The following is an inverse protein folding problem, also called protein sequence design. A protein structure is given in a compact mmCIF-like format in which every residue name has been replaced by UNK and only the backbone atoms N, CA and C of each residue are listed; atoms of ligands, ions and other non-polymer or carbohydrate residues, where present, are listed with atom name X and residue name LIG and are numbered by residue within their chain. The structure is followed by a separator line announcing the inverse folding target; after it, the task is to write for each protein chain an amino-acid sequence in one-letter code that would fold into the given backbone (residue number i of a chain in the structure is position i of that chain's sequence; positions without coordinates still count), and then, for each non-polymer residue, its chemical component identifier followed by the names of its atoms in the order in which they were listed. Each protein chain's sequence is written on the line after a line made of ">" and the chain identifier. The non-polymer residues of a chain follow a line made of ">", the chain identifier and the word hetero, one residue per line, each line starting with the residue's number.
data_IF_408607878121
#
_entry.id   IF_408607878121
#
_cell.length_a   1.000
_cell.length_b   1.000
_cell.length_c   1.000
_cell.angle_alpha   90.00
_cell.angle_beta   90.00
_cell.angle_gamma   90.00
#
_symmetry.space_group_name_H-M   'P 1'
#
loop_
_entity.id
_entity.type
_entity.pdbx_description
1 polymer ?
#
# COMPACT_ATOMS: atom_id res chain seq x y z
N UNK A 1 -13.70 -0.92 -3.28
CA UNK A 1 -12.81 -0.29 -2.69
C UNK A 1 -11.36 -0.65 -3.27
N UNK A 2 -10.47 0.34 -3.91
CA UNK A 2 -9.30 0.05 -4.26
C UNK A 2 -8.62 -0.50 -2.80
N UNK A 3 -7.39 -0.88 -3.18
CA UNK A 3 -6.40 -1.11 -2.02
C UNK A 3 -5.49 0.35 -2.51
N UNK A 4 -5.04 0.38 -1.41
CA UNK A 4 -4.41 1.53 -0.92
C UNK A 4 -2.32 1.54 -1.28
N UNK A 5 -2.24 -0.23 -1.10
CA UNK A 5 -0.58 -0.61 -1.28
C UNK A 5 0.15 0.91 -1.91
N UNK A 6 0.13 1.10 -3.53
CA UNK A 6 0.91 1.50 -4.19
C UNK A 6 1.04 3.04 -3.26
N UNK A 7 -0.30 3.82 -3.36
CA UNK A 7 -0.45 4.98 -2.89
C UNK A 7 0.65 5.23 -1.27
N UNK A 8 0.51 4.01 -0.50
CA UNK A 8 0.95 4.12 0.88
C UNK A 8 2.70 4.36 0.50
N UNK A 9 3.18 4.07 -0.20
CA UNK A 9 4.40 3.73 -0.89
C UNK A 9 4.86 5.22 -1.38
N UNK A 10 4.07 5.44 -2.16
CA UNK A 10 4.30 6.71 -3.09
C UNK A 10 4.20 7.55 -2.26
N UNK A 11 3.18 7.97 -1.08
CA UNK A 11 3.25 8.72 -0.31
C UNK A 11 4.50 8.99 0.69
N UNK A 12 4.99 7.93 0.69
CA UNK A 12 6.41 7.73 1.64
C UNK A 12 7.70 8.15 0.44
N UNK A 13 7.51 8.06 -0.85
CA UNK A 13 8.51 7.91 -1.96
C UNK A 13 9.58 7.14 -1.71
N UNK A 14 9.02 5.60 -1.27
CA UNK A 14 9.39 4.94 -1.53
C UNK A 14 9.74 3.67 -2.36
N UNK A 15 10.88 3.49 -3.09
CA UNK A 15 11.13 2.64 -4.14
C UNK A 15 10.33 1.05 -3.75
N UNK A 16 10.39 0.46 -5.23
CA UNK A 16 9.38 -0.39 -5.05
C UNK A 16 10.91 -1.50 -4.13
N UNK A 17 12.09 -1.92 -4.58
CA UNK A 17 12.74 -2.40 -4.36
C UNK A 17 13.70 -2.06 -2.83
N UNK A 18 13.06 -1.21 -2.42
CA UNK A 18 13.04 -0.82 -0.59
C UNK A 18 12.13 -1.64 -0.13
N UNK A 19 10.63 -1.41 -0.80
CA UNK A 19 9.91 -2.26 0.30
C UNK A 19 10.07 -3.38 -0.04
N UNK A 20 10.23 -4.03 -1.06
CA UNK A 20 10.68 -5.63 -1.27
C UNK A 20 11.47 -6.49 0.01
N UNK A 21 12.60 -5.13 0.03
CA UNK A 21 13.91 -5.58 1.12
C UNK A 21 13.28 -5.56 2.61
N UNK A 22 11.95 -4.73 2.90
CA UNK A 22 11.66 -4.19 4.01
C UNK A 22 10.59 -5.38 4.46
N UNK A 23 9.68 -5.46 3.73
CA UNK A 23 8.60 -6.27 4.05
C UNK A 23 8.54 -7.82 3.76
N UNK A 24 10.45 -8.67 3.23
CA UNK A 24 11.17 -9.87 3.55
C UNK A 24 9.81 -9.96 2.44
N UNK A 25 10.01 -9.69 1.05
CA UNK A 25 9.22 -10.35 0.24
C UNK A 25 9.60 -10.47 -1.56
N UNK A 26 9.45 -10.83 -2.26
CA UNK A 26 9.38 -10.83 -3.60
C UNK A 26 8.48 -9.89 -4.34
N UNK A 27 9.40 -9.34 -5.52
CA UNK A 27 9.55 -8.37 -6.24
C UNK A 27 8.06 -8.14 -6.80
N UNK A 28 7.82 -9.83 -7.52
CA UNK A 28 6.33 -10.42 -8.15
C UNK A 28 5.54 -9.81 -7.01
N UNK A 29 6.07 -10.65 -5.69
CA UNK A 29 5.02 -10.78 -4.89
C UNK A 29 4.05 -9.15 -4.40
N UNK A 30 5.01 -8.19 -4.36
CA UNK A 30 4.46 -6.88 -3.78
C UNK A 30 3.68 -6.37 -5.26
N UNK A 31 4.63 -6.74 -6.30
CA UNK A 31 3.56 -6.25 -7.71
C UNK A 31 2.16 -6.84 -7.97
N UNK A 32 2.06 -7.58 -7.31
CA UNK A 32 0.71 -8.04 -7.31
C UNK A 32 -0.14 -8.00 -6.11
N UNK A 33 0.25 -7.47 -5.42
CA UNK A 33 -0.03 -6.56 -4.25
C UNK A 33 -0.67 -5.35 -4.32
N UNK A 34 0.33 -4.49 -5.70
CA UNK A 34 0.11 -3.36 -5.50
C UNK A 34 -0.80 -3.12 -6.97
N UNK A 35 -1.14 -4.30 -7.56
CA UNK A 35 -2.02 -4.42 -8.49
C UNK A 35 -3.46 -4.79 -8.72
N UNK A 36 -3.42 -5.33 -6.98
CA UNK A 36 -4.66 -6.18 -6.97
C UNK A 36 -4.85 -7.48 -7.00
N UNK A 37 -3.86 -8.22 -7.79
CA UNK A 37 -4.26 -9.77 -8.59
C UNK A 37 -4.32 -10.55 -7.37
N UNK A 38 -3.36 -10.25 -6.09
CA UNK A 38 -3.31 -11.02 -5.45
C UNK A 38 -3.26 -9.82 -3.68
N UNK A 39 -3.62 -10.62 -2.66
CA UNK A 39 -4.28 -10.32 -1.43
C UNK A 39 -2.40 -10.47 -0.60
N UNK A 40 -1.93 -9.91 0.44
CA UNK A 40 -1.37 -10.14 1.11
C UNK A 40 -1.76 -10.58 2.86
N UNK A 41 -0.91 -11.66 3.32
CA UNK A 41 -1.15 -12.25 4.50
C UNK A 41 -1.75 -11.21 5.29
N UNK A 42 -2.49 -11.62 6.76
CA UNK A 42 -2.77 -10.69 7.17
C UNK A 42 -1.08 -9.98 7.83
N UNK A 43 0.01 -11.15 8.38
CA UNK A 43 1.08 -10.26 8.97
C UNK A 43 2.10 -9.30 7.42
N UNK A 44 1.67 -9.86 5.97
CA UNK A 44 1.84 -8.87 5.18
C UNK A 44 1.49 -7.41 5.40
N UNK A 45 0.27 -7.78 5.68
CA UNK A 45 -0.47 -5.98 5.55
C UNK A 45 0.00 -5.48 7.37
N UNK A 46 -0.27 -6.02 8.26
CA UNK A 46 0.72 -5.43 9.19
C UNK A 46 2.28 -4.89 9.06
N UNK A 47 2.98 -5.87 8.49
CA UNK A 47 4.37 -5.55 7.74
C UNK A 47 4.26 -3.96 7.27
N UNK A 48 2.80 -4.08 6.50
CA UNK A 48 3.04 -2.61 5.08
C UNK A 48 2.20 -1.36 6.28
N UNK A 49 1.33 -1.63 6.99
CA UNK A 49 1.06 -0.79 7.89
C UNK A 49 2.40 -0.16 8.63
N UNK A 50 3.09 -1.24 9.42
CA UNK A 50 4.39 -0.28 9.94
C UNK A 50 5.04 0.14 9.61
N UNK A 51 6.07 -0.02 8.12
CA UNK A 51 6.56 0.15 7.81
C UNK A 51 6.58 1.36 6.93
N UNK A 52 4.95 1.70 5.78
CA UNK A 52 4.46 2.59 5.44
C UNK A 52 4.03 4.08 6.53
N UNK A 53 3.99 3.43 7.52
CA UNK A 53 3.32 4.61 8.83
C UNK A 53 1.85 4.68 8.21
N UNK A 54 1.39 3.93 8.13
CA UNK A 54 -0.41 4.48 7.80
C UNK A 54 -1.20 3.01 8.22
N UNK A 55 -2.64 3.37 8.53
CA UNK A 55 -3.65 2.38 9.20
C UNK A 55 -3.61 1.07 8.47
N UNK A 56 -4.02 -0.10 9.14
CA UNK A 56 -4.61 -0.72 8.06
C UNK A 56 -6.23 -0.41 7.14
N UNK A 57 -6.90 0.35 7.98
CA UNK A 57 -7.91 0.88 7.46
C UNK A 57 -7.36 1.88 5.92
N UNK A 58 -6.31 2.44 6.27
CA UNK A 58 -5.79 3.49 4.81
C UNK A 58 -5.58 2.57 3.69
N UNK A 59 -4.87 1.52 3.84
CA UNK A 59 -4.45 0.06 3.12
C UNK A 59 -5.43 -0.73 2.39
N UNK A 60 -6.35 -1.26 3.35
CA UNK A 60 -7.55 -1.52 2.80
C UNK A 60 -8.36 -0.85 2.04
N UNK A 61 -8.62 0.67 2.30
CA UNK A 61 -9.38 1.70 1.23
C UNK A 61 -10.76 1.79 2.48
N UNK A 62 -10.56 1.37 3.54
CA UNK A 62 -12.36 1.94 4.55
C UNK A 62 -11.66 3.26 5.40
N UNK A 63 -10.80 3.90 5.10
CA UNK A 63 -11.13 6.00 5.33
C UNK A 63 -12.04 6.23 4.52
N UNK A 64 -13.57 6.35 4.80
CA UNK A 64 -14.45 6.47 4.27
C UNK A 64 -14.53 8.94 4.63
N UNK A 65 -13.40 9.21 5.08
CA UNK A 65 -13.26 10.56 5.98
C UNK A 65 -12.56 11.05 6.18
N UNK A 66 -11.97 11.85 4.65
CA UNK A 66 -11.14 12.65 4.16
C UNK A 66 -10.84 12.69 2.56
N UNK A 67 -11.16 13.90 2.23
CA UNK A 67 -10.66 14.38 1.07
C UNK A 67 -9.20 14.37 0.83
N UNK A 68 -8.68 12.98 0.47
CA UNK A 68 -7.26 12.99 -0.22
C UNK A 68 -7.62 12.59 -1.35
N UNK A 69 -7.65 13.17 -2.50
CA UNK A 69 -7.08 12.57 -3.85
C UNK A 69 -8.64 12.33 -4.94
N UNK A 70 -9.48 13.32 -4.78
CA UNK A 70 -9.43 13.68 -5.95
C UNK A 70 -8.96 15.00 -6.65
N UNK A 71 -7.89 14.16 -7.50
CA UNK A 71 -7.01 15.08 -8.42
C UNK A 71 -8.01 15.66 -9.23
N UNK A 72 -7.93 17.29 -8.96
CA UNK A 72 -9.04 17.67 -10.24
C UNK A 72 -7.42 17.61 -11.33
N UNK A 73 -8.14 17.21 -12.34
CA UNK A 73 -8.33 17.04 -13.89
C UNK A 73 -8.42 18.26 -14.28
N UNK A 74 -7.50 19.51 -14.51
CA UNK A 74 -7.81 20.47 -15.23
C UNK A 74 -6.63 20.56 -16.43
#
# INVERSE_FOLDING_TARGET
>A
MARQYKLARKMKKIALTSSVKELGVSQPTLSRWESERNAPSIEGLIRMSEYYHVSTDFLLGFYRGGSFGRAEKT
#
